data_IF_814236278972
#
_entry.id   IF_814236278972
#
_cell.length_a   1.000
_cell.length_b   1.000
_cell.length_c   1.000
_cell.angle_alpha   90.00
_cell.angle_beta   90.00
_cell.angle_gamma   90.00
#
_symmetry.space_group_name_H-M   'P 1'
#
loop_
_entity.id
_entity.type
_entity.pdbx_description
1 polymer ?
#
# COMPACT_ATOMS: atom_id res chain seq x y z
N UNK A 1 -55.73 0.91 -5.61
CA UNK A 1 -54.40 0.81 -6.44
C UNK A 1 -53.46 1.78 -5.61
N UNK A 2 -52.92 0.83 -5.29
CA UNK A 2 -51.29 0.65 -4.99
C UNK A 2 -50.70 1.87 -4.49
N UNK A 3 -49.99 1.80 -3.24
CA UNK A 3 -48.95 2.16 -2.57
C UNK A 3 -47.55 2.42 -3.98
N UNK A 4 -46.82 3.54 -3.87
CA UNK A 4 -45.55 3.72 -4.45
C UNK A 4 -44.38 3.69 -3.40
N UNK A 5 -43.41 2.77 -3.22
CA UNK A 5 -42.32 3.41 -2.69
C UNK A 5 -41.06 4.26 -3.38
N UNK A 6 -40.59 5.32 -2.80
CA UNK A 6 -39.53 6.05 -3.57
C UNK A 6 -37.83 5.07 -3.29
N UNK A 7 -37.71 4.60 -4.27
CA UNK A 7 -36.10 3.89 -5.07
C UNK A 7 -34.90 4.83 -4.77
N UNK A 8 -34.76 4.04 -3.71
CA UNK A 8 -32.76 5.02 -3.69
C UNK A 8 -32.01 4.66 -4.81
N UNK A 9 -31.43 5.35 -5.82
CA UNK A 9 -30.39 4.83 -6.34
C UNK A 9 -28.77 4.50 -5.94
N UNK A 10 -28.46 3.26 -5.91
CA UNK A 10 -27.46 2.48 -5.84
C UNK A 10 -26.14 3.20 -6.95
N UNK A 11 -24.74 3.52 -6.29
CA UNK A 11 -23.98 4.01 -7.01
C UNK A 11 -23.45 2.98 -7.55
N UNK A 12 -23.47 2.83 -8.87
CA UNK A 12 -22.62 1.83 -9.83
C UNK A 12 -21.42 1.88 -9.74
N UNK A 13 -20.85 1.18 -9.10
CA UNK A 13 -19.23 1.02 -9.03
C UNK A 13 -18.83 0.33 -9.98
N UNK A 14 -18.27 1.22 -11.44
CA UNK A 14 -17.74 0.47 -12.52
C UNK A 14 -16.68 -0.46 -12.48
N UNK A 15 -16.49 -1.01 -11.94
CA UNK A 15 -15.03 -2.03 -11.74
C UNK A 15 -14.81 -2.23 -13.08
N UNK A 16 -13.34 -1.91 -13.59
CA UNK A 16 -12.94 -2.58 -15.02
C UNK A 16 -12.64 -4.01 -14.47
N UNK A 17 -13.47 -5.03 -15.15
CA UNK A 17 -13.85 -6.31 -15.54
C UNK A 17 -11.75 -6.33 -16.47
N UNK A 18 -11.15 -7.82 -16.02
CA UNK A 18 -10.51 -8.70 -16.27
C UNK A 18 -10.10 -8.99 -17.74
N UNK A 19 -8.91 -9.23 -18.57
CA UNK A 19 -8.68 -9.49 -19.79
C UNK A 19 -7.72 -10.82 -19.26
N UNK A 20 -7.64 -11.70 -19.51
CA UNK A 20 -6.91 -13.60 -19.33
C UNK A 20 -5.85 -13.44 -20.00
N UNK A 21 -5.43 -14.82 -20.03
CA UNK A 21 -4.28 -15.19 -19.56
C UNK A 21 -2.85 -16.01 -20.77
N UNK A 22 -1.50 -15.61 -20.22
CA UNK A 22 -0.16 -16.18 -20.33
C UNK A 22 0.42 -17.17 -19.18
N UNK A 23 1.08 -18.08 -19.72
CA UNK A 23 1.60 -19.22 -18.42
C UNK A 23 3.19 -19.15 -18.34
N UNK A 24 3.49 -19.82 -17.13
CA UNK A 24 4.60 -20.89 -16.81
C UNK A 24 4.92 -20.25 -16.44
N UNK A 25 6.48 -20.90 -15.33
CA UNK A 25 6.27 -21.93 -14.72
C UNK A 25 6.86 -22.54 -13.71
N UNK A 26 6.07 -23.79 -12.83
CA UNK A 26 6.29 -24.29 -11.95
C UNK A 26 7.79 -24.55 -11.80
N UNK A 27 8.95 -23.70 -10.40
CA UNK A 27 10.11 -24.84 -10.75
C UNK A 27 11.04 -24.54 -9.70
N UNK A 28 10.65 -25.56 -8.77
CA UNK A 28 11.29 -26.20 -7.76
C UNK A 28 13.05 -26.14 -7.87
N UNK A 29 13.28 -25.35 -6.57
CA UNK A 29 14.04 -25.74 -5.62
C UNK A 29 15.97 -26.06 -6.17
N UNK A 30 16.75 -24.92 -5.95
CA UNK A 30 17.88 -25.50 -5.56
C UNK A 30 18.56 -24.32 -5.25
N UNK A 31 19.02 -24.18 -4.23
CA UNK A 31 20.00 -22.86 -3.47
C UNK A 31 21.63 -23.09 -4.32
N UNK A 32 22.24 -21.81 -4.03
CA UNK A 32 23.64 -21.26 -3.56
C UNK A 32 23.24 -20.23 -2.69
N UNK A 33 23.34 -20.00 -1.69
CA UNK A 33 22.92 -19.10 -0.62
C UNK A 33 24.39 -18.22 0.02
N UNK A 34 25.05 -17.25 -0.43
CA UNK A 34 25.19 -15.87 0.01
C UNK A 34 25.31 -14.66 -0.63
N UNK A 35 26.21 -14.78 -1.22
CA UNK A 35 26.18 -13.20 -2.30
C UNK A 35 25.02 -12.91 -2.80
N UNK A 36 24.22 -13.60 -3.74
CA UNK A 36 23.13 -13.35 -3.57
C UNK A 36 22.25 -12.38 -3.27
N UNK A 37 22.27 -13.16 -1.85
CA UNK A 37 21.18 -12.85 -0.93
C UNK A 37 21.51 -11.13 -0.69
N UNK A 38 22.93 -10.96 -0.79
CA UNK A 38 23.23 -9.24 -0.43
C UNK A 38 22.52 -8.10 -1.58
N UNK A 39 22.77 -9.14 -3.33
CA UNK A 39 22.70 -7.98 -3.80
C UNK A 39 20.79 -7.84 -4.16
N UNK A 40 19.74 -8.87 -3.63
CA UNK A 40 18.83 -8.89 -4.50
C UNK A 40 18.06 -7.95 -2.69
N UNK A 41 18.72 -7.64 -1.60
CA UNK A 41 18.37 -7.53 -0.22
C UNK A 41 18.77 -6.12 -0.90
N UNK A 42 20.03 -5.12 -0.94
CA UNK A 42 20.35 -4.23 -1.50
C UNK A 42 19.22 -3.70 -2.60
N UNK A 43 19.34 -4.08 -3.92
CA UNK A 43 17.72 -3.92 -4.69
C UNK A 43 16.40 -3.50 -3.93
N UNK A 44 16.37 -3.97 -3.22
CA UNK A 44 15.02 -4.26 -2.45
C UNK A 44 15.12 -2.88 -1.64
N UNK A 45 16.32 -2.67 -0.76
CA UNK A 45 16.49 -1.35 -0.06
C UNK A 45 16.23 -0.25 -0.80
N UNK A 46 16.70 -0.47 -1.75
CA UNK A 46 17.09 1.24 -3.13
C UNK A 46 15.67 1.16 -3.85
N UNK A 47 14.99 -0.16 -3.98
CA UNK A 47 13.19 0.08 -4.43
C UNK A 47 12.63 0.73 -3.41
N UNK A 48 12.65 0.34 -2.21
CA UNK A 48 11.84 0.70 -1.36
C UNK A 48 11.96 2.21 -0.85
N UNK A 49 13.36 2.42 -1.20
CA UNK A 49 13.84 4.14 -0.68
C UNK A 49 13.49 4.89 -1.83
N UNK A 50 13.49 4.58 -2.82
CA UNK A 50 12.83 5.02 -4.58
C UNK A 50 11.36 5.45 -3.99
N UNK A 51 10.49 4.46 -4.09
CA UNK A 51 8.74 4.28 -3.40
C UNK A 51 8.78 5.46 -2.21
N UNK A 52 9.41 5.51 -1.24
CA UNK A 52 8.70 6.39 -0.47
C UNK A 52 9.47 7.85 -1.08
N UNK A 53 10.21 8.24 -1.85
CA UNK A 53 10.16 9.53 -1.93
C UNK A 53 9.09 9.89 -3.18
N UNK A 54 8.46 9.14 -4.03
CA UNK A 54 7.38 9.38 -5.66
C UNK A 54 6.13 9.28 -4.46
N UNK A 55 5.60 8.43 -3.48
CA UNK A 55 4.68 8.30 -2.75
C UNK A 55 4.57 8.31 -1.77
N UNK A 56 3.40 8.09 -0.69
CA UNK A 56 3.57 7.62 0.40
C UNK A 56 3.03 6.48 0.59
N UNK A 57 3.78 5.60 1.96
CA UNK A 57 3.30 4.46 1.86
C UNK A 57 3.79 3.86 3.84
N UNK A 58 2.46 3.11 3.66
CA UNK A 58 2.84 2.68 5.27
C UNK A 58 3.80 1.55 5.18
N UNK A 59 4.49 1.50 5.97
CA UNK A 59 5.27 -0.10 6.20
C UNK A 59 4.36 -1.30 5.49
N UNK A 60 3.23 -1.49 5.77
CA UNK A 60 2.75 -3.00 5.67
C UNK A 60 2.55 -2.87 4.09
N UNK A 61 2.07 -1.41 3.42
CA UNK A 61 1.78 -1.51 1.91
C UNK A 61 3.21 -1.40 1.38
N UNK A 62 4.14 -0.74 2.17
CA UNK A 62 6.02 -0.93 1.05
C UNK A 62 6.41 -2.57 1.01
N UNK A 63 5.78 -2.97 2.16
CA UNK A 63 6.24 -4.47 2.21
C UNK A 63 5.66 -4.82 1.09
N UNK A 64 4.50 -5.17 0.78
CA UNK A 64 3.66 -5.90 0.31
C UNK A 64 3.35 -5.58 -1.20
N UNK A 65 4.36 -3.73 -1.42
CA UNK A 65 4.79 -3.51 -2.83
C UNK A 65 5.75 -4.68 -3.27
N UNK A 66 6.89 -4.43 -2.57
CA UNK A 66 8.63 -5.00 -2.89
C UNK A 66 7.86 -6.65 -3.18
N UNK A 67 7.04 -7.18 -2.64
CA UNK A 67 6.72 -8.59 -2.65
C UNK A 67 6.01 -8.94 -4.09
N UNK A 68 5.16 -7.71 -4.71
CA UNK A 68 4.34 -7.97 -5.79
C UNK A 68 5.91 -7.71 -6.77
N UNK A 69 6.69 -6.96 -6.55
CA UNK A 69 7.31 -6.78 -7.72
C UNK A 69 8.45 -7.67 -7.94
N UNK A 70 8.15 -8.90 -7.10
CA UNK A 70 8.97 -10.65 -6.69
C UNK A 70 10.10 -10.34 -5.64
N UNK A 71 10.07 -9.75 -4.59
CA UNK A 71 11.12 -9.80 -3.74
C UNK A 71 10.62 -10.87 -2.77
N UNK A 72 10.95 -11.67 -2.49
CA UNK A 72 11.09 -12.64 -1.10
C UNK A 72 10.37 -12.05 -0.09
N UNK A 73 9.24 -12.45 0.70
CA UNK A 73 8.65 -11.50 1.92
C UNK A 73 10.07 -11.18 2.59
N UNK A 74 10.55 -12.14 3.14
CA UNK A 74 11.82 -11.78 4.06
C UNK A 74 12.74 -10.62 4.11
N UNK A 75 13.11 -10.63 2.46
CA UNK A 75 13.86 -9.48 1.78
C UNK A 75 13.23 -8.44 2.08
N UNK A 76 11.78 -8.14 1.16
CA UNK A 76 10.91 -6.97 1.86
C UNK A 76 10.63 -6.41 3.24
N UNK A 77 10.85 -7.43 3.81
CA UNK A 77 10.62 -7.08 5.50
C UNK A 77 11.99 -6.28 5.36
N UNK A 78 13.25 -6.88 5.55
CA UNK A 78 14.48 -6.76 6.04
C UNK A 78 14.76 -5.33 4.97
N UNK A 79 14.57 -5.31 3.73
CA UNK A 79 14.74 -4.02 3.42
C UNK A 79 13.92 -2.25 3.83
N UNK A 80 12.84 -3.28 3.82
CA UNK A 80 11.92 -2.04 4.86
C UNK A 80 12.24 -1.08 6.37
N UNK A 81 12.95 -2.85 7.01
CA UNK A 81 13.10 -2.23 8.65
C UNK A 81 14.32 -1.65 8.40
N UNK A 82 14.96 -2.02 7.33
CA UNK A 82 17.09 -1.05 7.77
C UNK A 82 16.24 0.10 7.23
N UNK A 83 15.61 0.69 6.69
CA UNK A 83 15.37 1.80 6.66
C UNK A 83 14.88 2.97 7.80
N UNK A 84 15.50 4.56 7.62
CA UNK A 84 15.15 5.20 9.11
C UNK A 84 13.90 6.16 8.39
N UNK A 85 12.57 5.60 8.62
CA UNK A 85 11.35 5.76 7.97
C UNK A 85 10.61 6.30 9.31
N UNK A 86 10.19 7.95 8.98
CA UNK A 86 8.73 8.41 10.02
C UNK A 86 7.81 8.08 9.18
N UNK A 87 6.96 6.48 9.82
CA UNK A 87 5.65 6.39 8.63
C UNK A 87 4.63 7.05 9.87
N UNK A 88 4.75 7.96 10.47
CA UNK A 88 3.66 9.13 11.00
C UNK A 88 4.02 10.36 9.84
N UNK A 89 5.17 10.40 9.79
CA UNK A 89 4.83 11.53 7.82
C UNK A 89 4.74 10.92 7.08
N UNK A 90 5.06 10.14 6.68
CA UNK A 90 4.01 9.04 5.69
C UNK A 90 2.92 9.04 5.86
N UNK A 91 2.16 8.79 6.83
CA UNK A 91 0.88 8.73 7.00
C UNK A 91 0.19 10.36 6.59
N UNK A 92 0.90 11.58 7.02
CA UNK A 92 0.18 12.90 6.92
C UNK A 92 0.45 13.33 5.09
N UNK A 93 1.79 12.49 4.99
CA UNK A 93 1.94 12.50 3.14
C UNK A 93 0.28 12.04 2.44
N UNK A 94 0.68 10.62 3.04
CA UNK A 94 -0.51 10.16 2.46
C UNK A 94 -2.16 10.64 2.80
N UNK A 95 -2.39 11.45 3.87
CA UNK A 95 -3.32 11.66 4.48
C UNK A 95 -4.08 13.45 3.76
N UNK A 96 -2.44 14.11 2.85
CA UNK A 96 -2.39 15.18 2.34
C UNK A 96 -2.98 14.84 0.67
N UNK A 97 -1.95 13.73 0.09
CA UNK A 97 -2.44 13.45 -1.33
C UNK A 97 -4.16 12.73 -1.09
N UNK A 98 -4.89 11.97 -0.63
CA UNK A 98 -5.84 11.85 -0.51
C UNK A 98 -6.79 13.37 -0.50
N UNK A 99 -7.04 14.09 0.38
CA UNK A 99 -7.66 15.28 0.28
C UNK A 99 -7.10 15.95 -1.01
N UNK A 100 -6.18 16.24 -1.33
CA UNK A 100 -5.79 16.95 -2.55
C UNK A 100 -6.61 16.62 -4.19
N UNK A 101 -6.90 15.21 -4.03
CA UNK A 101 -8.11 14.51 -5.19
C UNK A 101 -9.38 14.55 -4.77
N UNK A 102 -9.90 14.42 -3.19
CA UNK A 102 -11.01 14.11 -2.94
C UNK A 102 -11.51 14.81 -1.79
N UNK A 103 -12.58 14.67 -0.92
CA UNK A 103 -12.97 15.13 0.37
C UNK A 103 -12.78 13.97 1.07
N UNK A 104 -12.53 14.52 2.12
CA UNK A 104 -12.77 12.87 3.21
C UNK A 104 -13.46 13.99 4.44
N UNK A 105 -14.39 13.16 4.87
CA UNK A 105 -14.21 13.70 6.80
C UNK A 105 -13.16 12.95 7.25
N UNK A 106 -13.04 13.54 8.40
CA UNK A 106 -12.11 12.78 9.66
C UNK A 106 -11.82 11.50 9.81
N UNK A 107 -12.76 11.13 9.73
CA UNK A 107 -12.91 9.42 10.86
C UNK A 107 -12.87 8.72 8.87
N UNK A 108 -13.29 9.52 8.21
CA UNK A 108 -13.25 8.54 6.34
C UNK A 108 -12.01 8.37 6.39
N UNK A 109 -11.23 9.50 6.38
CA UNK A 109 -9.76 9.75 6.46
C UNK A 109 -8.76 8.60 6.79
N UNK A 110 -9.17 9.02 8.42
CA UNK A 110 -8.59 7.97 9.28
C UNK A 110 -8.34 6.45 8.75
N UNK A 111 -10.06 5.89 8.35
CA UNK A 111 -10.15 4.77 8.34
C UNK A 111 -9.72 4.03 6.78
N UNK A 112 -9.27 5.39 5.84
CA UNK A 112 -8.41 4.99 4.85
C UNK A 112 -7.10 4.62 5.14
N UNK A 113 -6.81 5.25 5.74
CA UNK A 113 -5.14 5.00 6.20
C UNK A 113 -5.03 3.77 6.99
N UNK A 114 -5.67 3.25 7.49
CA UNK A 114 -5.94 2.13 8.11
C UNK A 114 -6.12 0.84 7.07
N UNK A 115 -6.88 1.04 6.01
CA UNK A 115 -6.60 0.28 4.44
C UNK A 115 -5.62 0.39 3.77
N UNK A 116 -4.86 1.31 3.95
CA UNK A 116 -3.83 1.74 3.59
C UNK A 116 -2.91 0.69 4.14
N UNK A 117 -2.83 0.55 5.27
CA UNK A 117 -2.03 -0.72 6.45
C UNK A 117 -1.01 0.38 7.31
N UNK A 118 -1.46 1.55 7.35
CA UNK A 118 -1.04 2.06 8.81
C UNK A 118 -1.62 1.85 9.94
N UNK A 119 -0.89 1.98 11.09
CA UNK A 119 -1.54 1.71 12.19
C UNK A 119 -2.71 2.84 12.74
N UNK A 120 -3.47 2.36 13.52
CA UNK A 120 -4.44 3.66 14.41
C UNK A 120 -3.81 4.58 14.47
N UNK A 121 -2.42 4.57 15.51
CA UNK A 121 -2.39 5.76 15.80
C UNK A 121 -1.55 6.72 14.90
N UNK A 122 -0.44 6.25 13.74
CA UNK A 122 0.18 6.47 12.33
C UNK A 122 -1.40 7.23 11.27
N UNK A 123 -1.96 6.66 11.35
CA UNK A 123 -3.50 7.40 10.71
C UNK A 123 -3.92 8.56 11.57
N UNK A 124 -4.29 8.53 12.85
CA UNK A 124 -4.71 9.67 13.55
C UNK A 124 -4.06 10.65 13.37
N UNK A 125 -2.32 10.45 13.63
CA UNK A 125 -1.44 11.38 13.86
C UNK A 125 -1.57 12.23 12.07
N UNK A 126 -1.48 11.31 11.38
CA UNK A 126 -1.27 11.83 9.86
C UNK A 126 -2.64 12.73 9.17
N UNK A 127 -3.80 12.71 9.87
CA UNK A 127 -4.78 13.28 10.06
C UNK A 127 -5.18 14.37 10.30
N UNK A 128 -4.45 14.37 11.50
CA UNK A 128 -4.44 15.54 12.42
C UNK A 128 -3.19 16.81 11.95
N UNK A 129 -2.68 15.98 11.25
CA UNK A 129 -1.61 16.87 10.48
C UNK A 129 -2.12 17.92 9.23
N UNK A 130 -2.94 17.65 8.96
CA UNK A 130 -3.73 18.25 7.58
C UNK A 130 -4.93 18.90 8.04
N UNK A 131 -5.60 19.01 9.36
CA UNK A 131 -6.84 19.10 9.52
C UNK A 131 -6.91 20.40 10.04
#
# INVERSE_FOLDING_TARGET
>A
MTTAAPTTPTPTTAAPTTTTPKPKPKATTKAPTEPKVSVEQENAIRAASDYLQYQAFSRSGLIKQLEFEGYPRKIATQAVDSLKVDYKKQAAKMAKDYLDTQPFSRSGLIKQLEFEGYTHAQAVYGVDQVM
#
